data_IF_134445676690
#
_entry.id   IF_134445676690
#
_cell.length_a   1.000
_cell.length_b   1.000
_cell.length_c   1.000
_cell.angle_alpha   90.00
_cell.angle_beta   90.00
_cell.angle_gamma   90.00
#
_symmetry.space_group_name_H-M   'P 1'
#
loop_
_entity.id
_entity.type
_entity.pdbx_description
1 polymer ?
#
# COMPACT_ATOMS: atom_id res chain seq x y z
N UNK A 1 -6.10 -9.06 7.96
CA UNK A 1 -7.45 -8.84 7.91
C UNK A 1 -8.30 -8.91 6.93
N UNK A 2 -9.76 -9.47 7.20
CA UNK A 2 -10.41 -10.01 6.27
C UNK A 2 -11.45 -8.58 5.30
N UNK A 3 -11.78 -9.24 4.28
CA UNK A 3 -12.29 -8.23 2.93
C UNK A 3 -13.82 -7.69 4.22
N UNK A 4 -14.38 -9.10 4.52
CA UNK A 4 -15.63 -8.65 5.59
C UNK A 4 -15.42 -7.22 6.57
N UNK A 5 -14.45 -7.34 7.05
CA UNK A 5 -13.70 -6.53 8.17
C UNK A 5 -13.03 -5.08 8.11
N UNK A 6 -12.75 -5.05 6.46
CA UNK A 6 -11.50 -3.65 5.58
C UNK A 6 -12.13 -3.71 3.87
N UNK A 7 -13.84 -3.75 3.65
CA UNK A 7 -14.47 -3.79 2.39
C UNK A 7 -13.67 -2.57 1.89
N UNK A 8 -13.38 -1.57 2.53
CA UNK A 8 -12.66 -0.44 1.39
C UNK A 8 -11.11 -0.55 1.34
N UNK A 9 -10.57 -1.56 1.80
CA UNK A 9 -9.22 -1.93 0.95
C UNK A 9 -8.93 -3.68 0.76
N UNK A 10 -10.17 -4.04 0.11
CA UNK A 10 -10.69 -5.76 0.11
C UNK A 10 -9.35 -5.93 -1.34
N UNK A 11 -8.86 -4.91 -2.13
CA UNK A 11 -8.29 -5.17 -3.41
C UNK A 11 -6.96 -4.02 -3.34
N UNK A 12 -6.53 -3.74 -1.97
CA UNK A 12 -4.94 -3.03 -1.94
C UNK A 12 -3.99 -4.13 -1.29
N UNK A 13 -3.35 -4.78 -2.03
CA UNK A 13 -2.21 -5.52 -1.59
C UNK A 13 -0.75 -5.13 -1.54
N UNK A 14 -0.40 -6.56 -1.80
CA UNK A 14 1.02 -5.51 -1.57
C UNK A 14 1.96 -4.95 -2.75
N UNK A 15 1.42 -5.04 -4.44
CA UNK A 15 2.08 -4.41 -4.98
C UNK A 15 1.50 -3.37 -5.35
N UNK A 16 0.56 -2.97 -4.56
CA UNK A 16 -0.31 -1.54 -4.67
C UNK A 16 0.66 -0.41 -3.93
N UNK A 17 1.43 -1.16 -2.90
CA UNK A 17 2.47 0.03 -2.85
C UNK A 17 3.88 -0.26 -2.55
N UNK A 18 4.13 -1.44 -2.92
CA UNK A 18 5.84 -2.24 -3.31
C UNK A 18 6.46 -2.54 -4.75
N UNK A 19 5.32 -2.17 -5.53
CA UNK A 19 5.11 -2.39 -7.12
C UNK A 19 5.25 -4.14 -7.56
N UNK A 20 5.90 -4.53 -8.47
CA UNK A 20 5.46 -5.76 -9.18
C UNK A 20 6.14 -7.08 -8.18
N UNK A 21 5.37 -7.65 -8.08
CA UNK A 21 5.76 -8.81 -7.19
C UNK A 21 6.79 -10.32 -8.36
N UNK A 22 6.94 -9.78 -8.80
CA UNK A 22 7.21 -10.75 -10.11
C UNK A 22 8.40 -11.68 -9.77
N UNK A 23 9.85 -10.48 -8.81
CA UNK A 23 10.69 -11.16 -8.33
C UNK A 23 10.96 -12.11 -7.28
N UNK A 24 9.21 -11.45 -6.69
CA UNK A 24 9.13 -12.21 -5.30
C UNK A 24 8.79 -13.96 -5.39
N UNK A 25 7.72 -13.71 -6.26
CA UNK A 25 7.56 -15.62 -6.86
C UNK A 25 8.71 -16.09 -7.01
N UNK A 26 9.37 -15.83 -7.56
CA UNK A 26 10.81 -16.55 -7.54
C UNK A 26 11.90 -16.44 -6.61
N UNK A 27 11.89 -15.39 -5.91
CA UNK A 27 12.44 -15.67 -4.89
C UNK A 27 11.96 -14.84 -2.90
N UNK A 28 10.76 -16.31 -2.68
CA UNK A 28 9.77 -15.91 -1.80
C UNK A 28 10.89 -15.35 -0.65
N UNK A 29 12.08 -15.51 -0.45
CA UNK A 29 12.59 -14.54 0.87
C UNK A 29 13.17 -13.14 0.33
N UNK A 30 13.29 -12.74 -0.90
CA UNK A 30 13.41 -11.16 -1.43
C UNK A 30 12.52 -10.52 -1.12
N UNK A 31 13.02 -9.55 -0.67
CA UNK A 31 11.96 -8.47 -0.06
C UNK A 31 11.21 -7.62 -1.26
N UNK A 32 10.06 -7.03 -1.33
CA UNK A 32 9.49 -6.36 -2.35
C UNK A 32 10.00 -5.40 -2.32
N UNK A 33 9.94 -3.72 -3.61
CA UNK A 33 10.60 -2.94 -3.67
C UNK A 33 10.21 -1.93 -2.60
N UNK A 34 11.11 -1.05 -2.39
CA UNK A 34 10.51 0.12 -1.38
C UNK A 34 9.41 0.93 -1.46
N UNK A 35 8.37 0.74 -0.77
CA UNK A 35 6.83 1.59 -0.85
C UNK A 35 7.62 3.37 -0.07
N UNK A 36 7.02 4.24 -0.47
CA UNK A 36 7.25 6.05 -0.61
C UNK A 36 6.03 6.78 -0.78
N UNK A 37 6.41 7.53 -0.59
CA UNK A 37 5.05 8.75 -0.14
C UNK A 37 4.33 8.28 -1.80
N UNK A 38 5.38 8.69 -2.49
CA UNK A 38 4.46 8.18 -4.24
C UNK A 38 3.64 7.11 -4.45
N UNK A 39 3.53 5.91 -3.50
CA UNK A 39 2.57 4.88 -3.80
C UNK A 39 1.67 5.32 -3.15
N UNK A 40 1.32 6.23 -2.29
CA UNK A 40 0.07 6.45 -1.18
C UNK A 40 -0.88 7.89 -2.23
N UNK A 41 0.05 8.45 -3.08
CA UNK A 41 -0.66 9.31 -4.09
C UNK A 41 -1.51 9.48 -5.02
N UNK A 42 -1.35 7.75 -5.52
CA UNK A 42 -2.50 7.37 -6.76
C UNK A 42 -3.91 7.43 -6.09
N UNK A 43 -4.28 6.86 -4.65
CA UNK A 43 -5.16 6.74 -4.44
C UNK A 43 -5.69 7.96 -3.28
N UNK A 44 -4.54 8.95 -2.78
CA UNK A 44 -4.35 9.95 -1.56
C UNK A 44 -4.41 11.06 -2.05
N UNK A 45 -5.27 11.44 -3.17
CA UNK A 45 -5.95 12.73 -3.65
C UNK A 45 -7.10 13.40 -2.70
N UNK A 46 -7.22 14.74 -3.53
CA UNK A 46 -8.25 15.58 -3.18
C UNK A 46 -9.91 15.02 -3.14
N UNK A 47 -10.33 13.79 -4.47
CA UNK A 47 -11.45 13.33 -4.55
C UNK A 47 -11.23 12.15 -3.54
N UNK A 48 -10.84 11.28 -3.27
CA UNK A 48 -10.83 10.14 -2.62
C UNK A 48 -10.30 10.09 -0.80
N UNK A 49 -9.51 10.57 -0.63
CA UNK A 49 -8.90 11.71 0.68
C UNK A 49 -8.71 12.19 0.81
N UNK A 50 -9.53 13.41 0.97
CA UNK A 50 -9.04 14.66 1.28
C UNK A 50 -8.57 14.85 2.81
N UNK A 51 -7.33 15.97 2.82
CA UNK A 51 -6.52 16.07 4.02
C UNK A 51 -5.55 15.12 4.49
N UNK A 52 -5.87 14.18 3.52
CA UNK A 52 -4.07 12.80 3.26
C UNK A 52 -2.91 13.29 4.06
N UNK A 53 -2.38 13.22 4.67
CA UNK A 53 -1.03 13.40 5.26
C UNK A 53 -0.18 12.10 5.47
N UNK A 54 0.94 12.08 4.45
CA UNK A 54 1.95 11.07 4.37
C UNK A 54 2.48 10.98 6.05
N UNK A 55 2.67 11.63 6.56
CA UNK A 55 3.68 11.13 8.01
C UNK A 55 2.54 10.99 9.01
N UNK A 56 1.16 10.97 9.01
CA UNK A 56 0.17 10.95 9.75
C UNK A 56 -0.25 9.58 9.88
N UNK A 57 -0.54 8.81 8.31
CA UNK A 57 -1.05 7.79 8.00
C UNK A 57 -0.18 6.89 7.68
N UNK A 58 1.58 7.10 7.29
CA UNK A 58 2.31 5.82 6.90
C UNK A 58 2.84 5.22 8.07
N UNK A 59 2.62 5.71 10.04
CA UNK A 59 2.71 4.78 11.15
C UNK A 59 1.37 3.39 11.46
N UNK A 60 0.33 4.08 10.48
CA UNK A 60 -0.82 3.33 10.88
C UNK A 60 -0.26 1.49 9.80
N UNK A 61 0.73 1.77 8.56
CA UNK A 61 0.89 0.31 7.90
C UNK A 61 2.20 -0.12 7.62
N UNK A 62 2.86 0.51 8.16
CA UNK A 62 4.15 0.47 8.44
C UNK A 62 4.96 -0.80 8.85
N UNK A 63 5.06 -1.32 8.15
CA UNK A 63 5.43 -3.21 8.54
C UNK A 63 7.16 -3.21 8.40
#
# INVERSE_FOLDING_TARGET
KSIETTPKVANVGCESCHGPGSKHNRRPYAAYGKAGEQACLPCHNSENSPGFTFAEYWPKISH
#
